data_IF_017564176312
#
_entry.id   IF_017564176312
#
_cell.length_a   1.000
_cell.length_b   1.000
_cell.length_c   1.000
_cell.angle_alpha   90.00
_cell.angle_beta   90.00
_cell.angle_gamma   90.00
#
_symmetry.space_group_name_H-M   'P 1'
#
loop_
_entity.id
_entity.type
_entity.pdbx_description
1 polymer ?
#
# COMPACT_ATOMS: atom_id res chain seq x y z
N UNK A 1 19.58 9.79 5.47
CA UNK A 1 18.23 10.69 4.82
C UNK A 1 17.75 8.93 4.75
N UNK A 2 16.60 8.76 4.93
CA UNK A 2 15.56 7.62 5.18
C UNK A 2 15.86 6.84 4.13
N UNK A 3 16.15 5.57 4.07
CA UNK A 3 15.94 4.64 2.95
C UNK A 3 13.99 3.97 2.72
N UNK A 4 13.59 4.53 3.55
CA UNK A 4 12.26 4.11 2.91
C UNK A 4 10.98 5.20 3.46
N UNK A 5 10.35 5.52 2.46
CA UNK A 5 9.44 6.70 3.15
C UNK A 5 7.63 5.98 2.66
N UNK A 6 7.30 6.07 4.08
CA UNK A 6 6.09 5.23 4.14
C UNK A 6 5.19 6.30 3.73
N UNK A 7 3.86 5.93 2.96
CA UNK A 7 3.23 6.54 2.51
C UNK A 7 1.94 6.28 2.95
N UNK A 8 0.67 7.61 3.57
CA UNK A 8 -0.25 6.80 4.22
C UNK A 8 -1.51 7.55 3.80
N UNK A 9 -2.54 7.71 3.12
CA UNK A 9 -3.53 8.06 2.44
C UNK A 9 -4.43 8.13 3.69
N UNK A 10 -4.93 9.07 4.57
CA UNK A 10 -6.04 9.46 5.50
C UNK A 10 -7.25 10.22 5.23
N UNK A 11 -7.82 9.57 5.61
CA UNK A 11 -9.35 9.94 5.13
C UNK A 11 -10.54 9.84 6.86
N UNK A 12 -10.38 10.28 8.17
CA UNK A 12 -11.24 10.29 9.02
C UNK A 12 -10.92 9.09 9.40
N UNK A 13 -9.82 8.45 9.59
CA UNK A 13 -9.88 6.70 10.35
C UNK A 13 -9.24 7.50 11.80
N UNK A 14 -9.94 6.87 12.50
CA UNK A 14 -9.46 6.44 13.86
C UNK A 14 -7.92 5.86 14.40
N UNK A 15 -7.61 4.91 13.28
CA UNK A 15 -6.48 4.26 13.57
C UNK A 15 -4.80 4.94 12.85
N UNK A 16 -5.04 5.52 12.60
CA UNK A 16 -3.98 6.51 11.57
C UNK A 16 -2.77 6.45 12.53
N UNK A 17 -2.78 7.35 14.23
CA UNK A 17 -2.21 7.25 15.32
C UNK A 17 -1.61 5.81 15.67
N UNK A 18 -2.50 4.49 15.37
CA UNK A 18 -1.80 3.49 15.76
C UNK A 18 -1.22 2.98 14.61
N UNK A 19 -1.33 3.10 13.69
CA UNK A 19 -0.81 2.31 12.57
C UNK A 19 0.90 3.55 12.12
N UNK A 20 0.60 4.28 12.46
CA UNK A 20 1.91 5.06 12.28
C UNK A 20 3.00 5.04 13.27
N UNK A 21 2.47 4.62 14.84
CA UNK A 21 3.26 4.28 15.69
C UNK A 21 3.54 3.00 15.65
N UNK A 22 3.08 1.88 15.20
CA UNK A 22 3.03 0.25 14.69
C UNK A 22 4.69 0.27 13.41
N UNK A 23 4.38 1.49 12.74
CA UNK A 23 5.55 1.41 11.65
C UNK A 23 6.59 2.26 11.90
N UNK A 24 6.31 2.79 12.98
CA UNK A 24 7.73 3.36 13.58
C UNK A 24 8.54 2.68 14.70
N UNK A 25 7.93 1.64 15.57
CA UNK A 25 8.52 0.62 16.59
C UNK A 25 8.65 -0.65 15.36
N UNK A 26 8.29 -1.22 14.55
CA UNK A 26 8.84 -2.27 14.10
C UNK A 26 9.76 -2.17 12.62
N UNK A 27 9.99 -1.03 12.40
CA UNK A 27 10.99 -0.59 11.10
C UNK A 27 12.50 -0.82 12.29
N UNK A 28 13.41 -1.28 11.27
CA UNK A 28 14.59 -1.72 12.11
C UNK A 28 15.88 -0.72 11.40
N UNK A 29 15.15 -0.24 9.95
CA UNK A 29 16.01 0.90 9.21
C UNK A 29 15.45 2.24 9.14
N UNK A 30 16.18 3.24 8.62
CA UNK A 30 16.14 4.58 8.85
C UNK A 30 14.74 4.89 7.41
N UNK A 31 13.48 5.01 8.36
CA UNK A 31 12.33 5.60 7.90
C UNK A 31 11.70 6.90 8.05
N UNK A 32 10.49 7.54 7.09
CA UNK A 32 9.71 8.30 7.24
C UNK A 32 8.78 8.32 6.87
N UNK A 33 7.58 8.81 7.69
CA UNK A 33 6.42 8.30 7.09
C UNK A 33 5.56 9.62 7.05
N UNK A 34 5.09 9.94 5.72
CA UNK A 34 4.34 10.78 4.81
C UNK A 34 2.43 10.61 5.01
N UNK A 35 2.08 11.45 5.88
CA UNK A 35 0.22 11.03 5.55
C UNK A 35 -0.43 12.17 4.73
N UNK A 36 -0.86 12.04 3.92
CA UNK A 36 -2.18 12.93 3.31
C UNK A 36 -3.45 13.04 4.24
N UNK A 37 -3.62 13.85 4.97
CA UNK A 37 -4.71 14.05 5.33
C UNK A 37 -6.16 14.82 4.45
N UNK A 38 -6.44 14.00 4.11
CA UNK A 38 -7.83 14.27 3.06
C UNK A 38 -9.20 15.05 3.36
N UNK A 39 -9.39 15.17 4.68
CA UNK A 39 -10.51 15.60 5.49
C UNK A 39 -10.04 16.27 6.83
N UNK A 40 -10.24 15.54 8.26
CA UNK A 40 -9.83 15.57 9.18
C UNK A 40 -8.75 15.19 10.08
N UNK A 41 -8.37 15.96 10.65
CA UNK A 41 -6.80 15.66 11.13
C UNK A 41 -6.94 14.43 11.74
N UNK A 42 -5.78 13.57 12.29
CA UNK A 42 -6.11 12.64 12.84
C UNK A 42 -6.26 12.70 14.78
N UNK A 43 -6.85 12.21 15.31
CA UNK A 43 -7.03 12.32 16.71
C UNK A 43 -6.87 10.63 17.48
N UNK A 44 -5.52 11.00 18.32
CA UNK A 44 -4.82 11.87 18.27
C UNK A 44 -3.52 11.79 17.30
N UNK A 45 -3.01 13.07 16.87
CA UNK A 45 -2.29 13.62 16.23
C UNK A 45 -1.13 12.70 16.72
N UNK A 46 -0.40 12.01 15.90
CA UNK A 46 1.56 11.70 16.32
C UNK A 46 2.60 12.54 16.35
N UNK A 47 2.81 13.43 17.28
CA UNK A 47 4.18 14.34 16.92
C UNK A 47 5.25 13.51 17.17
N UNK A 48 5.75 13.50 16.04
CA UNK A 48 7.21 12.57 15.45
C UNK A 48 7.94 13.26 14.89
N UNK A 49 9.67 13.18 14.19
CA UNK A 49 10.22 14.18 13.84
C UNK A 49 10.40 13.48 12.23
N UNK A 50 10.26 12.01 12.36
CA UNK A 50 10.05 11.49 11.50
C UNK A 50 8.98 11.48 10.76
N UNK A 51 7.71 11.99 11.13
CA UNK A 51 6.29 12.19 10.31
C UNK A 51 6.20 13.69 9.95
N UNK A 52 5.64 13.09 8.48
CA UNK A 52 4.75 14.55 7.92
C UNK A 52 3.89 14.16 7.88
N UNK A 53 2.77 15.75 8.17
CA UNK A 53 1.82 15.53 7.57
C UNK A 53 1.36 16.77 6.73
N UNK A 54 0.46 16.36 5.52
CA UNK A 54 0.04 17.39 4.57
C UNK A 54 -1.64 17.12 3.87
N UNK A 55 -1.69 18.73 4.27
CA UNK A 55 -3.08 18.39 4.80
C UNK A 55 -3.71 19.90 3.07
N UNK A 56 -4.06 19.46 2.29
CA UNK A 56 -4.65 20.08 1.08
C UNK A 56 -5.50 21.22 0.99
N UNK A 57 -6.12 21.71 2.11
CA UNK A 57 -7.21 22.36 2.87
C UNK A 57 -8.55 22.21 2.25
N UNK A 58 -8.66 21.39 1.35
CA UNK A 58 -9.86 20.84 0.75
C UNK A 58 -10.09 18.87 0.01
N UNK A 59 -11.01 18.28 0.34
CA UNK A 59 -10.49 16.85 0.10
C UNK A 59 -10.23 16.66 -1.30
N UNK A 60 -9.27 16.12 -1.89
CA UNK A 60 -8.71 15.84 -3.26
C UNK A 60 -8.60 14.44 -3.25
N UNK A 61 -9.07 13.41 -2.55
CA UNK A 61 -8.97 12.14 -2.80
C UNK A 61 -7.72 11.31 -2.83
N UNK A 62 -8.01 10.10 -2.78
CA UNK A 62 -6.32 9.26 -2.08
C UNK A 62 -5.41 9.04 -3.62
N UNK A 63 -5.89 9.34 -4.90
CA UNK A 63 -5.19 9.37 -5.74
C UNK A 63 -3.91 10.41 -5.50
N UNK A 64 -4.24 11.64 -5.72
CA UNK A 64 -3.66 13.18 -5.15
C UNK A 64 -2.95 13.06 -3.92
N UNK A 65 -3.87 12.18 -3.19
CA UNK A 65 -2.84 12.89 -1.90
C UNK A 65 -1.73 11.61 -2.05
N UNK A 66 -1.85 10.32 -2.38
CA UNK A 66 -0.42 9.55 -2.57
C UNK A 66 0.77 10.21 -3.91
N UNK A 67 0.29 10.97 -4.59
CA UNK A 67 1.11 11.38 -5.75
C UNK A 67 1.74 12.40 -4.87
N UNK A 68 0.95 13.30 -4.27
CA UNK A 68 1.60 14.47 -3.20
C UNK A 68 2.37 14.52 -2.51
N UNK A 69 2.16 12.86 -1.31
CA UNK A 69 3.21 12.93 -0.36
C UNK A 69 4.30 12.32 -1.06
N UNK A 70 4.50 11.19 -2.18
CA UNK A 70 5.41 10.58 -2.47
C UNK A 70 6.43 11.51 -3.05
N UNK A 71 5.69 12.92 -3.60
CA UNK A 71 6.68 14.53 -4.52
C UNK A 71 7.60 14.61 -2.72
N UNK A 72 7.06 14.43 -2.15
CA UNK A 72 8.21 14.67 -0.78
C UNK A 72 8.95 13.54 0.05
N UNK A 73 8.60 12.73 -0.60
CA UNK A 73 9.38 11.54 -0.49
C UNK A 73 10.47 11.54 -0.38
N UNK A 74 11.86 11.29 0.49
CA UNK A 74 12.96 11.23 0.60
C UNK A 74 13.93 9.75 0.31
N UNK A 75 12.93 8.78 0.81
CA UNK A 75 13.66 7.67 0.70
C UNK A 75 13.98 6.88 -0.93
N UNK A 76 15.06 5.86 -0.84
CA UNK A 76 15.24 5.33 -2.59
C UNK A 76 13.61 4.39 -2.96
N UNK A 77 13.39 4.18 -1.55
CA UNK A 77 11.69 3.17 -1.65
C UNK A 77 11.00 3.88 -1.49
N UNK A 78 9.51 3.64 -1.47
CA UNK A 78 8.20 4.13 -1.12
C UNK A 78 7.56 2.90 -0.95
N UNK A 79 6.44 2.82 0.22
CA UNK A 79 5.66 2.12 0.64
C UNK A 79 4.47 2.71 0.67
N UNK A 80 2.93 2.47 0.13
CA UNK A 80 1.72 2.75 0.47
C UNK A 80 1.39 1.77 1.40
N UNK A 81 0.59 2.61 2.51
CA UNK A 81 0.00 1.31 2.87
C UNK A 81 -1.35 2.47 3.92
N UNK A 82 -2.16 1.35 4.30
CA UNK A 82 -4.13 2.02 4.62
C UNK A 82 -3.68 2.39 6.10
N UNK A 83 -4.17 3.32 6.67
CA UNK A 83 -4.61 4.20 7.45
C UNK A 83 -4.81 2.91 9.10
N UNK A 84 -4.88 2.11 8.71
CA UNK A 84 -4.94 0.87 9.86
C UNK A 84 -4.68 -0.38 9.16
N UNK A 85 -3.16 0.00 9.24
CA UNK A 85 -2.21 -1.17 9.27
C UNK A 85 -1.29 -1.87 9.90
N UNK A 86 -1.13 -3.08 10.34
CA UNK A 86 -0.39 -3.79 11.52
C UNK A 86 1.12 -4.34 10.81
N UNK A 87 2.35 -4.25 11.11
CA UNK A 87 3.19 -4.51 10.42
C UNK A 87 3.77 -5.96 11.22
N UNK A 88 5.02 -6.57 10.79
CA UNK A 88 5.80 -7.10 11.57
C UNK A 88 7.03 -6.80 11.88
N UNK A 89 7.76 -6.96 12.94
CA UNK A 89 9.14 -6.18 12.80
C UNK A 89 10.18 -6.68 12.14
N UNK A 90 10.66 -5.40 11.37
CA UNK A 90 11.60 -5.50 10.38
C UNK A 90 11.15 -5.49 8.73
N UNK A 91 10.11 -5.40 8.41
CA UNK A 91 9.15 -5.54 7.43
C UNK A 91 10.11 -4.40 6.42
N UNK A 92 10.34 -3.61 6.90
CA UNK A 92 11.10 -2.38 6.41
C UNK A 92 12.88 -3.15 5.11
N UNK A 93 13.22 -3.58 6.33
CA UNK A 93 14.20 -4.52 5.91
C UNK A 93 13.85 -5.50 4.72
N UNK A 94 12.87 -6.50 5.30
CA UNK A 94 13.11 -7.18 4.19
C UNK A 94 12.36 -7.31 3.05
N UNK A 95 11.41 -6.29 2.73
CA UNK A 95 11.37 -5.23 1.66
C UNK A 95 12.02 -5.31 0.63
N UNK A 96 13.10 -4.48 1.40
CA UNK A 96 14.09 -3.79 0.74
C UNK A 96 15.28 -5.19 0.31
N UNK A 97 15.56 -6.01 0.99
CA UNK A 97 16.36 -6.72 0.80
C UNK A 97 16.07 -7.84 -0.11
N UNK A 98 14.67 -7.98 -0.51
CA UNK A 98 13.99 -8.69 -1.42
C UNK A 98 13.50 -8.02 -2.68
N UNK A 99 13.74 -6.36 -2.70
CA UNK A 99 13.61 -5.99 -4.09
C UNK A 99 14.81 -6.29 -5.38
N UNK A 100 14.74 -7.70 -5.70
CA UNK A 100 15.68 -7.67 -6.37
C UNK A 100 15.90 -7.14 -8.06
N UNK A 101 14.95 -6.18 -7.95
CA UNK A 101 14.58 -5.99 -9.40
C UNK A 101 13.81 -4.03 -9.26
N UNK A 102 14.46 -3.22 -10.14
CA UNK A 102 13.81 -1.78 -9.85
C UNK A 102 12.46 -2.19 -10.75
N UNK A 103 12.60 -2.47 -11.97
CA UNK A 103 10.92 -2.75 -12.11
C UNK A 103 9.64 -3.32 -11.17
N UNK A 104 10.54 -3.72 -10.03
CA UNK A 104 9.44 -4.89 -9.53
C UNK A 104 8.16 -3.74 -9.10
N UNK A 105 6.88 -4.60 -8.14
CA UNK A 105 6.05 -3.76 -7.09
C UNK A 105 5.74 -5.09 -6.26
N UNK A 106 6.19 -5.08 -4.89
CA UNK A 106 6.43 -5.87 -4.13
C UNK A 106 4.89 -6.03 -3.29
N UNK A 107 4.42 -6.51 -3.26
CA UNK A 107 3.16 -6.93 -1.99
C UNK A 107 2.77 -7.55 -1.15
N UNK A 108 3.47 -6.93 0.50
CA UNK A 108 3.20 -7.96 1.33
C UNK A 108 2.40 -8.67 1.44
N UNK A 109 2.46 -9.99 2.37
CA UNK A 109 1.24 -11.00 2.60
C UNK A 109 0.16 -9.90 3.55
N UNK A 110 -0.98 -10.12 3.16
CA UNK A 110 -1.89 -9.55 3.91
C UNK A 110 -2.55 -10.80 4.61
N UNK A 111 -2.69 -10.27 6.45
CA UNK A 111 -3.44 -11.21 7.31
C UNK A 111 -4.55 -9.60 8.15
N UNK A 112 -5.56 -10.54 7.58
CA UNK A 112 -6.67 -9.75 8.46
C UNK A 112 -6.68 -9.36 10.19
N UNK A 113 -6.80 -7.82 9.91
CA UNK A 113 -6.40 -6.99 11.57
C UNK A 113 -8.16 -7.08 11.99
N UNK A 114 -8.12 -6.89 13.56
CA UNK A 114 -9.34 -6.80 14.30
C UNK A 114 -8.36 -5.45 14.53
N UNK A 115 -9.29 -3.85 14.01
CA UNK A 115 -8.45 -3.28 14.22
C UNK A 115 -8.28 -2.28 15.85
N UNK A 116 -9.54 -2.61 16.45
CA UNK A 116 -10.23 -1.98 17.80
C UNK A 116 -9.10 -2.63 18.59
N UNK A 117 -8.93 -4.23 18.83
CA UNK A 117 -8.24 -4.92 19.62
C UNK A 117 -6.50 -4.59 19.17
N UNK A 118 -6.19 -3.91 17.88
CA UNK A 118 -4.61 -4.00 17.06
C UNK A 118 -4.12 -5.47 17.23
N UNK A 119 -5.29 -6.32 16.49
CA UNK A 119 -4.25 -7.99 16.74
C UNK A 119 -4.85 -8.56 15.07
N UNK A 120 -3.97 -9.24 15.10
CA UNK A 120 -4.20 -9.88 13.88
C UNK A 120 -5.60 -11.50 13.92
N UNK A 121 -6.33 -11.26 12.94
CA UNK A 121 -7.62 -11.69 13.19
C UNK A 121 -6.64 -13.36 12.85
N UNK A 122 -7.33 -14.37 13.22
CA UNK A 122 -6.44 -15.78 13.58
C UNK A 122 -7.83 -16.82 12.31
N UNK A 123 -8.78 -16.41 12.91
CA UNK A 123 -10.08 -16.98 12.42
C UNK A 123 -10.26 -16.99 10.66
N UNK A 124 -9.40 -15.76 9.95
CA UNK A 124 -9.50 -15.43 8.51
C UNK A 124 -8.43 -16.03 8.03
N UNK A 125 -8.21 -16.54 6.50
CA UNK A 125 -6.65 -16.98 6.27
C UNK A 125 -6.17 -15.59 5.47
N UNK A 126 -4.90 -15.89 5.57
CA UNK A 126 -3.97 -14.77 4.34
C UNK A 126 -4.51 -14.64 3.25
N UNK A 127 -4.10 -13.53 2.56
CA UNK A 127 -4.42 -13.82 1.17
C UNK A 127 -2.52 -13.26 0.85
N UNK A 128 -2.45 -14.26 -0.54
CA UNK A 128 -1.03 -13.57 -1.36
C UNK A 128 -1.51 -13.29 -2.66
N UNK A 129 -2.71 -14.00 -3.62
CA UNK A 129 -2.64 -14.30 -4.72
C UNK A 129 -4.31 -13.44 -5.09
N UNK A 130 -3.93 -12.55 -6.10
CA UNK A 130 -5.53 -11.67 -6.52
C UNK A 130 -5.61 -12.51 -8.49
N UNK A 131 -6.44 -12.44 -8.77
CA UNK A 131 -6.48 -12.49 -10.32
C UNK A 131 -7.42 -11.48 -10.85
N UNK A 132 -7.04 -10.56 -12.15
CA UNK A 132 -7.81 -9.21 -12.27
C UNK A 132 -9.27 -10.09 -12.93
N UNK A 133 -9.77 -9.21 -12.57
CA UNK A 133 -11.52 -9.51 -13.39
C UNK A 133 -12.32 -8.32 -13.95
N UNK A 134 -12.97 -8.49 -15.13
CA UNK A 134 -13.55 -7.26 -15.22
C UNK A 134 -14.96 -6.73 -14.57
N UNK A 135 -15.23 -5.65 -14.32
CA UNK A 135 -16.74 -4.87 -14.06
C UNK A 135 -17.50 -5.88 -13.95
N UNK A 136 -18.14 -6.14 -12.82
CA UNK A 136 -19.31 -7.06 -12.61
C UNK A 136 -20.58 -6.30 -12.05
N UNK A 137 -21.72 -6.10 -13.08
CA UNK A 137 -22.95 -5.45 -12.94
C UNK A 137 -23.83 -5.58 -11.55
N UNK A 138 -23.81 -5.01 -11.29
CA UNK A 138 -24.77 -5.00 -9.80
C UNK A 138 -23.88 -5.23 -9.01
N UNK A 139 -22.73 -5.30 -9.04
CA UNK A 139 -21.75 -5.40 -7.68
C UNK A 139 -20.77 -4.51 -7.38
N UNK A 140 -20.58 -4.39 -6.37
CA UNK A 140 -19.61 -3.37 -5.59
C UNK A 140 -18.49 -3.03 -6.72
N UNK A 141 -18.56 -1.62 -6.73
CA UNK A 141 -17.27 -2.07 -7.90
C UNK A 141 -17.46 -2.09 -9.51
N UNK A 142 -18.78 -2.69 -9.51
CA UNK A 142 -19.07 -2.60 -10.62
C UNK A 142 -18.88 -1.57 -11.92
N UNK A 143 -18.17 -0.83 -12.18
CA UNK A 143 -17.50 0.06 -12.87
C UNK A 143 -15.78 0.85 -13.60
N UNK A 144 -15.46 -0.71 -12.56
CA UNK A 144 -14.07 -0.97 -12.56
C UNK A 144 -13.50 -2.46 -12.46
N UNK A 145 -12.41 -1.94 -13.07
CA UNK A 145 -11.66 -4.00 -13.13
C UNK A 145 -11.30 -4.03 -12.00
N UNK A 146 -11.05 -5.33 -10.91
CA UNK A 146 -11.18 -5.23 -9.59
C UNK A 146 -10.50 -6.72 -9.81
N UNK A 147 -9.44 -6.94 -8.58
CA UNK A 147 -8.76 -8.30 -7.96
C UNK A 147 -9.75 -8.95 -7.31
N UNK A 148 -10.08 -10.08 -7.46
CA UNK A 148 -10.30 -11.41 -6.69
C UNK A 148 -9.73 -12.52 -6.19
N UNK A 149 -10.05 -13.08 -4.90
CA UNK A 149 -9.03 -13.80 -4.12
C UNK A 149 -8.93 -15.33 -5.26
N UNK A 150 -7.66 -15.33 -5.52
CA UNK A 150 -6.94 -16.82 -5.76
C UNK A 150 -6.75 -17.83 -4.99
N UNK A 151 -7.83 -18.11 -4.35
CA UNK A 151 -7.75 -19.36 -3.68
C UNK A 151 -6.91 -20.71 -4.07
N UNK A 152 -7.21 -21.08 -4.90
CA UNK A 152 -6.56 -22.07 -5.73
C UNK A 152 -5.12 -22.26 -5.80
N UNK A 153 -4.48 -21.37 -6.49
CA UNK A 153 -3.40 -20.57 -6.55
C UNK A 153 -2.83 -20.85 -4.96
N UNK A 154 -3.49 -20.08 -3.93
CA UNK A 154 -3.16 -19.77 -2.43
C UNK A 154 -2.78 -21.64 -1.76
N UNK A 155 -3.51 -21.78 -2.24
CA UNK A 155 -3.49 -23.57 -1.38
C UNK A 155 -2.89 -24.44 -2.35
N UNK A 156 -2.29 -24.24 -3.64
CA UNK A 156 -1.48 -25.09 -4.20
C UNK A 156 0.34 -24.21 -3.60
N UNK A 157 0.17 -23.42 -3.26
CA UNK A 157 1.42 -22.86 -2.80
C UNK A 157 1.61 -23.50 -1.52
N UNK A 158 2.12 -24.61 -1.02
CA UNK A 158 2.43 -25.19 -0.22
C UNK A 158 3.83 -25.41 -0.40
N UNK A 159 5.05 -25.41 -1.50
CA UNK A 159 6.59 -25.15 -1.59
C UNK A 159 7.03 -24.01 -0.27
N UNK A 160 8.00 -23.95 0.96
CA UNK A 160 8.56 -23.25 1.67
C UNK A 160 9.46 -22.36 1.27
N UNK A 161 10.04 -22.97 -0.46
CA UNK A 161 10.79 -22.63 -1.08
C UNK A 161 10.70 -21.60 -2.07
N UNK A 162 9.04 -20.57 -2.28
CA UNK A 162 8.66 -19.28 -2.68
C UNK A 162 8.34 -18.74 -1.39
N UNK A 163 9.35 -17.82 -1.54
CA UNK A 163 9.53 -16.66 -0.51
C UNK A 163 8.67 -15.28 -0.41
N UNK A 164 9.29 -15.36 -2.28
CA UNK A 164 8.30 -14.40 -3.80
C UNK A 164 7.72 -15.16 -4.56
N UNK A 165 6.51 -14.74 -5.09
CA UNK A 165 5.74 -15.28 -6.45
C UNK A 165 4.96 -14.29 -6.98
N UNK A 166 5.14 -14.24 -8.35
CA UNK A 166 4.15 -13.20 -8.82
C UNK A 166 2.53 -13.29 -8.73
N UNK A 167 2.05 -12.10 -9.09
CA UNK A 167 0.65 -11.79 -8.34
C UNK A 167 0.26 -11.41 -9.61
N UNK A 168 -1.00 -11.77 -10.74
CA UNK A 168 -1.13 -10.92 -11.74
C UNK A 168 -1.95 -9.93 -11.40
N UNK A 169 -3.04 -9.89 -10.15
CA UNK A 169 -3.38 -8.31 -9.52
C UNK A 169 -3.16 -8.15 -8.30
N UNK A 170 -2.74 -6.95 -7.36
CA UNK A 170 -3.17 -6.91 -6.05
C UNK A 170 -4.25 -5.77 -5.67
N UNK A 171 -4.25 -6.07 -4.03
CA UNK A 171 -5.08 -5.34 -3.31
C UNK A 171 -4.45 -3.47 -2.65
N UNK A 172 -5.00 -2.64 -2.66
CA UNK A 172 -4.64 -1.49 -2.30
C UNK A 172 -3.59 -1.26 -1.20
N UNK A 173 -3.93 -2.31 -0.10
CA UNK A 173 -3.77 -1.79 1.03
C UNK A 173 -2.04 -1.71 1.39
N UNK A 174 -1.39 -2.32 0.87
CA UNK A 174 -0.08 -1.89 0.89
C UNK A 174 0.49 -2.43 -0.63
N UNK A 175 1.40 -1.72 -0.71
CA UNK A 175 2.44 -2.19 -1.65
C UNK A 175 4.13 -1.28 -1.37
N UNK A 176 4.68 -1.61 -2.08
CA UNK A 176 6.11 -1.56 -2.03
C UNK A 176 7.17 -1.29 -3.67
N UNK A 177 7.55 -0.65 -3.68
CA UNK A 177 8.86 -0.25 -5.00
C UNK A 177 9.70 0.73 -4.85
N UNK A 178 10.96 0.80 -5.87
CA UNK A 178 11.52 1.94 -5.52
C UNK A 178 11.13 3.13 -6.04
N UNK A 179 11.49 4.56 -5.50
CA UNK A 179 10.43 5.75 -6.18
C UNK A 179 11.00 6.10 -7.54
N UNK A 180 12.13 5.57 -7.82
CA UNK A 180 12.58 6.04 -9.52
C UNK A 180 11.26 5.07 -10.54
N UNK A 181 10.92 3.79 -9.99
CA UNK A 181 9.83 3.30 -11.00
C UNK A 181 8.87 3.86 -10.59
N UNK A 182 8.12 4.66 -9.63
CA UNK A 182 6.96 5.17 -9.46
C UNK A 182 7.34 6.41 -10.26
N UNK A 183 7.85 7.35 -9.83
CA UNK A 183 8.58 8.43 -10.81
C UNK A 183 8.73 8.39 -12.50
N UNK A 184 9.60 7.66 -12.59
CA UNK A 184 10.11 7.81 -14.15
C UNK A 184 9.17 6.70 -14.87
N UNK A 185 8.41 5.38 -14.45
CA UNK A 185 8.03 4.21 -15.18
C UNK A 185 6.65 4.58 -15.23
N UNK A 186 6.13 4.58 -13.88
CA UNK A 186 3.98 5.01 -13.70
C UNK A 186 3.95 6.19 -13.63
N UNK A 187 4.53 7.49 -14.29
CA UNK A 187 4.88 8.79 -14.04
C UNK A 187 3.44 8.91 -12.76
N UNK A 188 3.54 8.50 -11.52
CA UNK A 188 2.84 9.28 -10.95
C UNK A 188 1.16 8.11 -11.33
N UNK A 189 0.26 8.26 -10.14
CA UNK A 189 -0.92 8.06 -10.13
C UNK A 189 -1.61 8.79 -11.54
N UNK A 190 -2.82 8.01 -12.05
CA UNK A 190 -3.54 9.35 -12.92
C UNK A 190 -4.66 9.78 -11.67
N UNK A 191 -4.90 10.93 -11.90
CA UNK A 191 -5.74 11.70 -10.89
C UNK A 191 -7.14 11.63 -12.04
N UNK A 192 -7.76 11.17 -12.75
CA UNK A 192 -8.67 11.42 -14.08
C UNK A 192 -9.23 10.04 -14.39
N UNK A 193 -10.42 9.94 -14.95
CA UNK A 193 -11.05 8.89 -15.27
C UNK A 193 -10.92 7.36 -14.89
N UNK A 194 -11.23 7.49 -13.46
CA UNK A 194 -10.94 6.29 -12.26
C UNK A 194 -12.63 6.23 -11.81
N UNK A 195 -13.40 6.68 -12.07
CA UNK A 195 -14.64 6.59 -11.28
C UNK A 195 -14.63 6.95 -9.52
N UNK A 196 -15.50 6.14 -9.10
CA UNK A 196 -15.74 6.31 -7.60
C UNK A 196 -14.83 5.68 -6.77
N UNK A 197 -14.18 4.51 -7.50
CA UNK A 197 -13.36 3.85 -7.28
C UNK A 197 -11.90 4.05 -6.82
N UNK A 198 -10.88 4.22 -6.79
CA UNK A 198 -9.93 4.63 -6.32
C UNK A 198 -8.41 3.77 -7.51
N UNK A 199 -8.91 2.59 -7.21
CA UNK A 199 -8.27 1.91 -8.26
C UNK A 199 -6.94 1.82 -8.85
N UNK A 200 -5.95 2.58 -7.61
CA UNK A 200 -4.28 2.28 -7.62
C UNK A 200 -3.74 1.45 -8.00
N UNK A 201 -4.20 0.17 -7.55
CA UNK A 201 -3.88 -1.31 -7.30
C UNK A 201 -4.07 -1.56 -8.85
N UNK A 202 -5.07 -1.69 -9.53
CA UNK A 202 -4.79 -1.80 -10.76
C UNK A 202 -4.63 -1.51 -11.63
N UNK A 203 -3.58 0.18 -11.82
CA UNK A 203 -3.17 1.00 -12.44
C UNK A 203 -2.05 0.62 -12.19
N UNK A 204 -1.55 0.59 -11.40
CA UNK A 204 0.19 0.25 -10.96
C UNK A 204 0.20 -1.48 -11.23
N UNK A 205 -0.15 -2.51 -11.42
CA UNK A 205 -0.09 -3.41 -11.66
C UNK A 205 -0.11 -3.53 -12.78
N UNK A 206 -1.42 -3.51 -13.59
CA UNK A 206 -1.06 -3.39 -15.47
C UNK A 206 0.13 -2.71 -16.26
N UNK A 207 0.33 -1.54 -15.37
CA UNK A 207 1.71 -0.74 -16.14
C UNK A 207 2.27 -1.71 -15.84
N UNK A 208 3.00 -1.98 -14.30
CA UNK A 208 3.83 -2.84 -14.27
C UNK A 208 4.02 -4.05 -14.96
N UNK A 209 3.01 -5.13 -15.25
CA UNK A 209 2.98 -6.10 -15.77
C UNK A 209 3.72 -6.43 -17.52
N UNK A 210 2.40 -5.12 -18.16
CA UNK A 210 2.93 -4.97 -19.60
C UNK A 210 4.07 -3.69 -20.00
N UNK A 211 5.07 -3.54 -18.80
CA UNK A 211 6.43 -3.45 -18.86
C UNK A 211 7.29 -3.93 -18.34
N UNK A 212 6.90 -5.40 -18.18
CA UNK A 212 8.47 -6.29 -17.87
C UNK A 212 8.37 -6.75 -16.41
N UNK A 213 7.23 -6.04 -15.42
CA UNK A 213 8.11 -5.97 -14.15
C UNK A 213 7.31 -7.18 -13.32
#
# INVERSE_FOLDING_TARGET
MPQLSVIIPNRNSPFTAKTIQDILEKAVGDVEVIVNVDENWPDPLLDDKRVTYIHPGSPRGMRWGINAAIALAKGKYIMKTDDHCMFDKGFDKILIENHLQDNWVQIPRRYSLDAEKWKRNKSRPYRDYLYLCYPQKGKAHDDGMHGVEWWDRQRKRTDPKYDIDDTPSMQGSCWFMTKNHFDNFLHGLSEEGYGQFSQESQEIGNKTWLGGG
#
